data_IF_832454881849
#
_entry.id   IF_832454881849
#
_cell.length_a   1.000
_cell.length_b   1.000
_cell.length_c   1.000
_cell.angle_alpha   90.00
_cell.angle_beta   90.00
_cell.angle_gamma   90.00
#
_symmetry.space_group_name_H-M   'P 1'
#
loop_
_entity.id
_entity.type
_entity.pdbx_description
1 polymer ?
#
# COMPACT_ATOMS: atom_id res chain seq x y z
N UNK A 1 -0.34 29.22 -77.14
CA UNK A 1 -0.64 28.42 -76.22
C UNK A 1 -0.72 28.43 -74.83
N UNK A 2 -1.74 27.92 -74.44
CA UNK A 2 -2.18 27.95 -72.99
C UNK A 2 -1.92 27.23 -71.77
N UNK A 3 -1.19 27.76 -71.37
CA UNK A 3 -1.36 26.97 -69.75
C UNK A 3 -2.04 27.16 -69.13
N UNK A 4 -2.93 26.76 -68.69
CA UNK A 4 -3.78 25.93 -67.29
C UNK A 4 -2.77 25.11 -65.78
N UNK A 5 -3.30 26.09 -64.88
CA UNK A 5 -2.71 25.46 -63.60
C UNK A 5 -3.53 24.75 -62.98
N UNK A 6 -3.01 23.25 -62.70
CA UNK A 6 -3.44 22.55 -61.48
C UNK A 6 -4.26 23.00 -60.32
N UNK A 7 -5.10 21.98 -59.96
CA UNK A 7 -5.85 22.50 -58.69
C UNK A 7 -4.82 21.90 -57.20
N UNK A 8 -4.21 22.40 -56.74
CA UNK A 8 -3.98 21.87 -55.06
C UNK A 8 -4.81 21.53 -54.08
N UNK A 9 -4.51 20.16 -54.14
CA UNK A 9 -5.44 19.32 -53.06
C UNK A 9 -4.99 19.52 -51.69
N UNK A 10 -5.59 20.18 -51.05
CA UNK A 10 -5.02 20.46 -49.48
C UNK A 10 -5.67 19.49 -48.60
N UNK A 11 -4.27 18.65 -48.29
CA UNK A 11 -4.73 17.29 -47.70
C UNK A 11 -5.53 17.90 -45.75
N UNK A 12 -6.92 18.08 -45.64
CA UNK A 12 -6.98 17.99 -44.47
C UNK A 12 -6.58 16.98 -43.52
N UNK A 13 -5.17 16.53 -42.46
CA UNK A 13 -4.91 15.85 -41.70
C UNK A 13 -5.52 16.74 -40.37
N UNK A 14 -7.04 15.46 -40.29
CA UNK A 14 -7.69 15.18 -39.30
C UNK A 14 -6.88 14.34 -37.94
N UNK A 15 -6.16 15.11 -37.12
CA UNK A 15 -5.88 15.30 -35.56
C UNK A 15 -6.85 14.33 -34.63
N UNK A 16 -7.02 13.26 -34.71
CA UNK A 16 -7.85 12.10 -33.83
C UNK A 16 -7.19 12.55 -32.90
N UNK A 17 -7.46 13.55 -31.64
CA UNK A 17 -6.94 13.68 -30.07
C UNK A 17 -8.12 12.27 -29.85
N UNK A 18 -7.31 11.38 -29.76
CA UNK A 18 -7.95 10.44 -28.93
C UNK A 18 -8.32 10.88 -27.31
N UNK A 19 -9.00 11.47 -26.89
CA UNK A 19 -9.15 11.40 -25.51
C UNK A 19 -9.46 10.21 -24.84
N UNK A 20 -8.35 9.60 -24.26
CA UNK A 20 -8.68 8.48 -22.93
C UNK A 20 -9.22 8.72 -22.43
N UNK A 21 -10.71 8.51 -21.54
CA UNK A 21 -11.86 8.46 -20.96
C UNK A 21 -10.65 7.73 -19.78
N UNK A 22 -10.00 8.36 -18.63
CA UNK A 22 -9.09 8.33 -17.87
C UNK A 22 -10.80 7.44 -16.67
N UNK A 23 -10.98 6.31 -16.92
CA UNK A 23 -12.22 5.56 -16.15
C UNK A 23 -11.47 5.65 -14.68
N UNK A 24 -12.00 6.00 -13.88
CA UNK A 24 -11.59 5.98 -12.51
C UNK A 24 -11.20 4.42 -12.15
N UNK A 25 -10.02 4.17 -11.86
CA UNK A 25 -9.31 3.42 -11.68
C UNK A 25 -10.28 2.77 -9.90
N UNK A 26 -11.32 1.76 -9.81
CA UNK A 26 -11.76 1.39 -8.80
C UNK A 26 -10.87 0.24 -8.29
N UNK A 27 -10.62 -0.44 -7.03
CA UNK A 27 -10.36 -1.19 -6.30
C UNK A 27 -11.22 -2.50 -6.75
N UNK A 28 -11.38 -3.84 -6.66
CA UNK A 28 -11.93 -5.08 -7.20
C UNK A 28 -11.39 -5.98 -5.87
N UNK A 29 -12.26 -6.75 -5.29
CA UNK A 29 -11.32 -8.12 -4.32
C UNK A 29 -10.89 -8.55 -5.00
N UNK A 30 -9.45 -9.25 -4.91
CA UNK A 30 -8.47 -9.83 -4.95
C UNK A 30 -8.77 -11.35 -5.67
N UNK A 31 -10.05 -11.56 -5.41
CA UNK A 31 -10.38 -13.45 -5.14
C UNK A 31 -12.19 -13.02 -5.56
N UNK A 32 -12.26 -14.82 -5.85
CA UNK A 32 -13.61 -15.08 -6.18
C UNK A 32 -14.47 -14.80 -4.75
N UNK A 33 -13.82 -14.99 -3.59
CA UNK A 33 -14.58 -14.21 -2.55
C UNK A 33 -15.34 -13.09 -2.09
N UNK A 34 -16.35 -13.97 -2.45
CA UNK A 34 -17.79 -11.92 -2.13
C UNK A 34 -17.90 -11.37 -0.86
N UNK A 35 -17.77 -12.60 0.08
CA UNK A 35 -18.33 -12.38 1.21
C UNK A 35 -18.48 -11.11 2.02
N UNK A 36 -16.89 -10.88 1.53
CA UNK A 36 -16.46 -8.89 2.13
C UNK A 36 -18.21 -7.95 1.42
N UNK A 37 -18.37 -8.41 0.60
CA UNK A 37 -19.70 -7.62 0.24
C UNK A 37 -21.16 -7.91 0.63
N UNK A 38 -21.15 -9.13 1.54
CA UNK A 38 -22.80 -9.40 1.48
C UNK A 38 -23.02 -9.08 3.02
N UNK A 39 -24.48 -8.99 2.86
CA UNK A 39 -25.27 -8.62 4.50
C UNK A 39 -24.95 -9.90 5.40
N UNK A 40 -24.80 -9.76 6.66
CA UNK A 40 -25.13 -10.36 7.91
C UNK A 40 -23.69 -10.35 8.88
N UNK A 41 -22.85 -11.58 8.54
CA UNK A 41 -20.73 -11.19 9.21
C UNK A 41 -20.40 -11.57 7.81
N UNK A 42 -19.88 -10.59 7.26
CA UNK A 42 -19.40 -10.35 6.16
C UNK A 42 -17.77 -11.02 6.29
N UNK A 43 -17.48 -10.70 7.45
CA UNK A 43 -15.28 -10.24 7.98
C UNK A 43 -15.13 -11.96 8.07
N UNK A 44 -16.86 -12.57 8.78
CA UNK A 44 -16.19 -13.93 9.46
C UNK A 44 -16.06 -15.00 8.28
N UNK A 45 -16.98 -14.59 6.74
CA UNK A 45 -17.01 -15.35 5.66
C UNK A 45 -15.42 -15.39 5.26
N UNK A 46 -15.15 -13.86 4.98
CA UNK A 46 -14.08 -13.21 3.88
C UNK A 46 -13.17 -13.85 4.65
N UNK A 47 -12.47 -13.50 6.10
CA UNK A 47 -11.68 -13.27 6.96
C UNK A 47 -11.02 -15.26 7.08
N UNK A 48 -10.01 -15.29 7.06
CA UNK A 48 -9.50 -16.51 8.17
C UNK A 48 -8.54 -16.47 9.43
N UNK A 49 -8.84 -16.73 10.51
CA UNK A 49 -7.87 -16.52 11.16
C UNK A 49 -6.18 -17.33 11.24
N UNK A 50 -5.75 -16.92 12.12
CA UNK A 50 -4.17 -17.84 12.37
C UNK A 50 -4.43 -19.08 13.10
N UNK A 51 -3.43 -20.15 13.38
CA UNK A 51 -3.88 -21.32 14.24
C UNK A 51 -4.72 -21.45 14.89
N UNK A 52 -5.58 -21.68 15.50
CA UNK A 52 -6.34 -21.86 16.85
C UNK A 52 -6.92 -20.49 17.18
N UNK A 53 -6.68 -19.41 16.33
CA UNK A 53 -7.21 -18.09 17.09
C UNK A 53 -8.94 -18.35 16.13
N UNK A 54 -9.77 -17.05 16.36
CA UNK A 54 -10.73 -16.64 15.63
C UNK A 54 -10.33 -15.73 14.40
N UNK A 55 -11.46 -15.44 13.17
CA UNK A 55 -10.99 -15.15 12.01
C UNK A 55 -10.79 -13.46 12.26
N UNK A 56 -10.60 -12.90 13.01
CA UNK A 56 -10.18 -11.32 13.93
C UNK A 56 -8.89 -11.49 13.35
N UNK A 57 -8.04 -12.51 13.75
CA UNK A 57 -6.71 -12.80 13.64
C UNK A 57 -6.25 -12.64 12.50
N UNK A 58 -7.11 -12.41 11.42
CA UNK A 58 -6.41 -12.35 9.91
C UNK A 58 -7.23 -10.92 9.26
N UNK A 59 -7.42 -9.86 9.95
CA UNK A 59 -7.41 -8.17 9.82
C UNK A 59 -6.38 -7.92 9.53
N UNK A 60 -6.63 -7.20 9.43
CA UNK A 60 -5.30 -6.11 9.09
C UNK A 60 -5.24 -5.18 10.72
N UNK A 61 -3.31 -4.55 10.78
CA UNK A 61 -3.32 -3.98 12.62
C UNK A 61 -2.96 -4.72 13.43
N UNK A 62 -2.78 -4.36 14.82
CA UNK A 62 -2.93 -4.33 16.01
C UNK A 62 -3.90 -6.25 16.11
N UNK A 63 -3.53 -7.54 15.86
CA UNK A 63 -5.15 -8.34 16.03
C UNK A 63 -3.85 -9.64 16.44
N UNK A 64 -2.71 -9.74 15.58
CA UNK A 64 -1.93 -10.68 16.31
C UNK A 64 -1.32 -10.73 17.80
N UNK A 65 -0.85 -11.83 18.27
CA UNK A 65 -0.30 -12.40 20.32
C UNK A 65 -0.77 -11.11 20.59
N UNK A 66 -1.88 -11.79 20.67
CA UNK A 66 -3.37 -10.43 21.70
C UNK A 66 -2.97 -8.90 21.52
N UNK A 67 -2.86 -8.24 20.35
CA UNK A 67 -3.01 -7.21 19.95
C UNK A 67 -1.42 -6.66 20.16
N UNK A 68 -0.61 -7.60 20.26
CA UNK A 68 0.98 -7.07 20.45
C UNK A 68 1.95 -6.92 18.69
N UNK A 69 1.06 -7.58 18.09
CA UNK A 69 1.76 -8.10 16.57
C UNK A 69 0.93 -7.74 15.83
N UNK A 70 1.59 -6.64 14.69
CA UNK A 70 0.71 -5.96 13.66
C UNK A 70 1.18 -7.08 12.54
N UNK A 71 -0.51 -6.87 12.10
CA UNK A 71 -0.79 -7.54 10.12
C UNK A 71 -0.72 -6.68 9.27
N UNK A 72 0.05 -6.55 8.38
CA UNK A 72 0.29 -5.92 7.40
C UNK A 72 -0.72 -6.11 6.32
N UNK A 73 -1.36 -6.86 6.23
CA UNK A 73 -2.45 -7.00 5.54
C UNK A 73 -4.21 -7.98 6.16
N UNK A 74 -4.80 -8.22 5.10
CA UNK A 74 -6.00 -9.49 5.71
C UNK A 74 -5.52 -10.80 5.12
N UNK A 75 -5.99 -11.43 5.66
CA UNK A 75 -6.03 -12.81 5.22
C UNK A 75 -7.10 -13.89 4.54
N UNK A 76 -7.28 -13.78 3.38
CA UNK A 76 -8.79 -13.65 2.37
C UNK A 76 -8.76 -15.11 2.30
N UNK A 77 -10.14 -15.93 2.91
CA UNK A 77 -10.41 -17.33 3.14
C UNK A 77 -10.59 -17.49 1.31
N UNK A 78 -9.85 -18.96 1.32
CA UNK A 78 -9.87 -20.00 0.36
C UNK A 78 -11.46 -20.50 0.35
N UNK A 79 -12.38 -20.34 -1.01
CA UNK A 79 -13.20 -21.36 -0.88
C UNK A 79 -13.95 -22.30 -1.75
N UNK A 80 -12.48 -22.56 -2.85
CA UNK A 80 -12.40 -23.86 -3.63
C UNK A 80 -11.94 -24.35 -3.73
N UNK A 81 -11.61 -25.36 -3.42
CA UNK A 81 -10.36 -26.85 -3.57
C UNK A 81 -10.58 -27.58 -4.25
N UNK A 82 -9.74 -28.86 -4.67
CA UNK A 82 -9.43 -29.37 -5.24
C UNK A 82 -10.11 -30.82 -4.11
N UNK A 83 -10.28 -32.20 -5.14
CA UNK A 83 -10.41 -33.70 -4.57
C UNK A 83 -9.59 -33.37 -3.41
N UNK A 84 -8.31 -33.05 -3.23
CA UNK A 84 -7.15 -33.47 -2.31
C UNK A 84 -7.59 -32.52 -1.11
N UNK A 85 -8.49 -31.35 -1.10
CA UNK A 85 -9.03 -30.28 -0.77
C UNK A 85 -7.52 -29.19 -0.40
N UNK A 86 -6.81 -29.21 -1.56
CA UNK A 86 -5.56 -27.87 -2.02
C UNK A 86 -6.78 -27.09 -2.55
N UNK A 87 -6.22 -25.84 -2.19
CA UNK A 87 -6.94 -24.31 -2.45
C UNK A 87 -6.68 -24.53 -4.72
N UNK A 88 -7.85 -23.84 -4.80
CA UNK A 88 -7.68 -23.07 -5.89
C UNK A 88 -8.23 -22.21 -6.36
N UNK A 89 -8.74 -21.91 -5.59
CA UNK A 89 -9.03 -20.00 -5.80
C UNK A 89 -8.07 -19.10 -7.12
N UNK A 90 -8.47 -18.35 -8.29
CA UNK A 90 -7.74 -17.56 -8.70
C UNK A 90 -7.11 -16.46 -7.99
N UNK A 91 -6.45 -15.97 -7.64
CA UNK A 91 -5.70 -14.89 -7.33
C UNK A 91 -5.88 -13.36 -8.81
N UNK A 92 -6.77 -12.66 -8.37
CA UNK A 92 -7.09 -11.70 -9.37
C UNK A 92 -5.92 -10.52 -8.65
N UNK A 93 -5.87 -9.89 -10.05
CA UNK A 93 -5.20 -8.10 -9.76
C UNK A 93 -5.87 -7.44 -9.30
N UNK A 94 -6.04 -6.53 -7.61
CA UNK A 94 -7.15 -6.26 -7.60
C UNK A 94 -7.18 -4.31 -8.09
N UNK A 95 -6.40 -3.92 -9.02
CA UNK A 95 -6.36 -2.74 -9.61
C UNK A 95 -5.88 -2.89 -11.39
N UNK A 96 -5.56 -2.14 -11.97
CA UNK A 96 -5.08 -2.07 -13.15
C UNK A 96 -3.62 -1.50 -12.59
N UNK A 97 -2.56 -1.96 -13.10
CA UNK A 97 -1.31 -1.63 -13.05
C UNK A 97 -0.08 -2.61 -13.71
N UNK A 98 1.30 -3.03 -13.00
CA UNK A 98 2.52 -2.94 -13.58
C UNK A 98 3.08 -4.15 -12.71
N UNK A 99 3.31 -5.37 -12.93
CA UNK A 99 3.61 -6.17 -11.87
C UNK A 99 4.94 -5.65 -11.08
N UNK A 100 5.53 -5.02 -10.32
CA UNK A 100 6.82 -4.58 -9.69
C UNK A 100 7.81 -6.01 -9.32
N UNK A 101 6.99 -7.16 -8.55
CA UNK A 101 8.28 -8.15 -8.16
C UNK A 101 6.73 -9.43 -8.21
N UNK A 102 7.71 -10.56 -8.34
CA UNK A 102 7.67 -11.85 -8.20
C UNK A 102 8.78 -12.83 -7.98
N UNK A 103 8.22 -13.10 -6.47
CA UNK A 103 8.90 -13.78 -6.02
C UNK A 103 8.53 -15.84 -6.07
N UNK A 104 9.29 -16.68 -6.63
CA UNK A 104 8.53 -18.22 -6.82
C UNK A 104 9.22 -19.03 -6.25
N UNK A 105 10.13 -18.87 -5.09
CA UNK A 105 10.79 -19.63 -4.36
C UNK A 105 9.46 -19.66 -2.68
N UNK A 106 9.14 -20.93 -2.23
CA UNK A 106 7.96 -20.90 -1.72
C UNK A 106 8.78 -20.58 -0.08
N UNK A 107 10.03 -21.05 0.19
CA UNK A 107 10.35 -21.18 1.53
C UNK A 107 11.39 -19.97 1.56
N UNK A 108 11.65 -18.94 0.72
CA UNK A 108 12.49 -17.62 0.95
C UNK A 108 12.25 -17.01 1.88
N UNK A 109 10.79 -16.58 1.94
CA UNK A 109 10.48 -16.30 3.53
C UNK A 109 8.68 -15.98 3.97
N UNK A 110 8.26 -15.68 4.87
CA UNK A 110 7.23 -15.90 5.44
C UNK A 110 5.84 -15.60 4.40
N UNK A 111 6.23 -14.66 3.19
CA UNK A 111 5.34 -14.38 2.44
C UNK A 111 5.22 -15.84 1.17
N UNK A 112 5.97 -16.67 1.78
CA UNK A 112 6.40 -18.14 0.66
C UNK A 112 6.06 -16.97 -0.95
N UNK A 113 5.94 -17.95 -1.87
CA UNK A 113 5.42 -17.09 -3.48
C UNK A 113 4.27 -15.97 -3.30
N UNK A 114 5.51 -14.82 -3.77
CA UNK A 114 4.01 -13.90 -3.59
C UNK A 114 4.54 -13.16 -5.03
N UNK A 115 3.48 -11.73 -5.28
CA UNK A 115 3.47 -11.33 -6.31
C UNK A 115 2.97 -9.54 -5.15
N UNK A 116 3.79 -8.65 -6.02
CA UNK A 116 3.52 -7.70 -5.82
C UNK A 116 3.01 -6.76 -7.36
N UNK A 117 2.63 -6.20 -7.32
CA UNK A 117 1.95 -5.11 -8.33
C UNK A 117 1.51 -3.51 -7.69
N UNK A 118 2.04 -2.17 -9.01
CA UNK A 118 2.60 -1.48 -8.41
C UNK A 118 1.10 -0.21 -9.40
N UNK A 119 0.93 0.41 -8.82
CA UNK A 119 -0.53 1.09 -9.45
C UNK A 119 -0.16 2.64 -9.06
N UNK A 120 -0.84 3.28 -10.08
CA UNK A 120 -0.59 4.76 -9.68
C UNK A 120 -2.30 5.03 -9.80
N UNK A 121 -2.89 5.85 -8.57
CA UNK A 121 -4.36 6.02 -8.35
C UNK A 121 -4.74 7.26 -7.61
N UNK A 122 -5.06 8.27 -8.38
CA UNK A 122 -5.14 9.64 -7.61
C UNK A 122 -3.83 10.17 -7.53
N UNK A 123 -2.54 10.05 -8.34
CA UNK A 123 -2.04 10.64 -8.32
C UNK A 123 -0.66 9.73 -6.87
N UNK A 124 -0.98 8.72 -6.36
CA UNK A 124 -0.44 7.95 -5.47
C UNK A 124 -0.06 6.65 -5.78
N UNK A 125 1.17 6.85 -6.01
CA UNK A 125 1.88 5.38 -6.14
C UNK A 125 1.78 4.40 -4.98
N UNK A 126 0.70 3.73 -5.02
CA UNK A 126 -0.02 2.34 -4.13
C UNK A 126 0.88 0.95 -4.97
N UNK A 127 0.71 0.00 -3.76
CA UNK A 127 0.88 -1.71 -3.95
C UNK A 127 0.02 -2.61 -3.29
N UNK A 128 -0.37 -3.25 -4.20
CA UNK A 128 -1.00 -4.56 -3.79
C UNK A 128 0.37 -5.70 -3.88
N UNK A 129 0.09 -6.28 -2.53
CA UNK A 129 0.83 -7.44 -2.66
C UNK A 129 -0.08 -8.83 -2.53
N UNK A 130 0.66 -9.64 -2.79
CA UNK A 130 -0.53 -11.50 -2.63
C UNK A 130 0.34 -12.42 -2.51
N UNK A 131 0.35 -13.39 -1.30
CA UNK A 131 1.31 -14.04 -0.68
C UNK A 131 0.78 -15.10 -0.53
N UNK A 132 1.18 -15.97 -0.18
CA UNK A 132 0.92 -17.28 -0.26
C UNK A 132 0.85 -18.58 -1.19
N UNK A 133 1.06 -17.72 -2.45
CA UNK A 133 0.61 -18.47 -3.44
C UNK A 133 1.15 -20.03 -3.76
N UNK A 134 0.08 -20.74 -4.21
CA UNK A 134 0.58 -22.03 -4.92
C UNK A 134 1.43 -21.66 -6.01
N UNK A 135 1.26 -20.84 -7.24
CA UNK A 135 1.10 -20.74 -8.15
C UNK A 135 1.00 -19.32 -8.59
N UNK A 136 2.37 -18.40 -9.54
CA UNK A 136 2.12 -17.71 -10.23
C UNK A 136 2.14 -17.74 -11.32
N UNK A 137 0.78 -17.04 -12.18
CA UNK A 137 0.75 -17.03 -13.70
C UNK A 137 2.59 -17.10 -14.43
N UNK A 138 2.10 -17.67 -15.50
CA UNK A 138 3.83 -17.75 -16.31
C UNK A 138 4.07 -16.04 -17.40
N UNK A 139 2.43 -15.60 -17.51
CA UNK A 139 2.62 -14.18 -18.09
C UNK A 139 2.86 -13.04 -16.87
N UNK A 140 3.08 -13.20 -15.67
CA UNK A 140 3.00 -12.62 -14.64
C UNK A 140 4.30 -12.47 -14.49
N UNK A 141 5.41 -11.50 -14.88
CA UNK A 141 6.79 -11.37 -14.89
C UNK A 141 7.12 -9.09 -14.74
N UNK A 142 8.29 -9.10 -13.70
CA UNK A 142 8.34 -7.92 -13.75
C UNK A 142 8.29 -6.71 -14.78
N UNK A 143 7.61 -5.69 -14.94
CA UNK A 143 7.27 -4.77 -15.96
C UNK A 143 5.99 -5.00 -16.98
N UNK A 144 5.31 -5.82 -16.36
CA UNK A 144 4.28 -6.82 -17.49
C UNK A 144 3.13 -5.76 -16.75
N UNK A 145 2.30 -4.94 -17.67
CA UNK A 145 0.81 -4.54 -17.52
C UNK A 145 -0.06 -5.79 -17.10
N UNK A 146 -0.93 -5.12 -16.12
CA UNK A 146 -1.83 -5.97 -15.45
C UNK A 146 -3.04 -5.56 -15.59
N UNK A 147 -4.57 -6.21 -15.89
CA UNK A 147 -5.81 -5.39 -15.75
C UNK A 147 -6.01 -5.77 -14.46
N UNK A 148 -6.87 -4.78 -13.89
CA UNK A 148 -8.30 -5.02 -12.44
C UNK A 148 -8.92 -6.80 -13.08
N UNK A 149 -9.34 -7.40 -12.06
CA UNK A 149 -9.58 -8.67 -12.40
C UNK A 149 -8.87 -9.81 -13.18
N UNK A 150 -7.34 -9.84 -13.78
CA UNK A 150 -6.87 -10.63 -14.64
C UNK A 150 -6.78 -11.22 -13.12
N UNK A 151 -6.19 -12.44 -13.70
CA UNK A 151 -6.02 -13.85 -12.83
C UNK A 151 -4.46 -13.51 -12.80
N UNK A 152 -3.55 -13.82 -11.31
CA UNK A 152 -2.29 -13.26 -11.66
C UNK A 152 -1.68 -14.69 -10.61
N UNK A 153 -2.87 -16.12 -10.00
CA UNK A 153 -1.51 -17.13 -9.87
C UNK A 153 -2.85 -17.50 -9.21
N UNK A 154 -2.61 -18.67 -8.23
CA UNK A 154 -3.75 -19.55 -7.61
C UNK A 154 -3.19 -19.56 -5.81
N UNK A 155 -3.94 -19.18 -5.33
CA UNK A 155 -4.43 -18.53 -3.81
C UNK A 155 -3.40 -20.72 -3.24
N UNK A 156 -2.54 -19.68 -2.24
CA UNK A 156 -2.03 -21.32 -1.65
C UNK A 156 -1.96 -21.17 -0.24
N UNK A 157 -0.79 -21.71 0.44
CA UNK A 157 -0.33 -22.27 1.43
C UNK A 157 1.30 -22.58 1.54
N UNK A 158 1.79 -21.48 0.94
CA UNK A 158 3.49 -21.70 1.05
C UNK A 158 4.00 -20.22 2.11
N UNK A 159 4.68 -20.82 2.72
CA UNK A 159 5.65 -20.29 3.26
C UNK A 159 6.80 -20.71 4.34
N UNK A 160 7.52 -19.71 4.34
CA UNK A 160 8.76 -20.52 5.38
C UNK A 160 8.93 -20.43 7.18
N UNK A 161 7.34 -20.31 7.63
CA UNK A 161 7.11 -20.15 8.97
C UNK A 161 6.62 -21.60 9.60
N UNK A 162 7.56 -22.15 10.97
CA UNK A 162 7.78 -23.50 11.20
C UNK A 162 6.26 -24.00 10.98
N UNK A 163 5.34 -23.07 11.35
CA UNK A 163 3.79 -23.33 11.94
C UNK A 163 3.55 -23.25 10.47
N UNK A 164 3.46 -24.87 9.72
CA UNK A 164 2.82 -24.67 8.47
C UNK A 164 1.20 -24.11 8.07
N UNK A 165 0.80 -23.17 7.38
CA UNK A 165 -0.31 -23.38 6.95
C UNK A 165 -0.96 -24.53 6.21
N UNK A 166 -2.42 -24.46 6.97
CA UNK A 166 -3.08 -25.81 7.04
C UNK A 166 -4.11 -25.88 5.60
N UNK A 167 -4.46 -27.26 5.04
CA UNK A 167 -5.26 -26.85 4.06
C UNK A 167 -6.93 -26.10 4.47
N UNK A 168 -7.35 -26.09 5.32
CA UNK A 168 -8.30 -25.34 6.34
C UNK A 168 -7.83 -24.40 6.24
N UNK A 169 -6.97 -23.70 6.67
CA UNK A 169 -6.44 -22.23 6.34
C UNK A 169 -6.04 -21.60 5.10
N UNK A 170 -6.03 -22.41 4.11
CA UNK A 170 -5.67 -21.90 2.79
C UNK A 170 -6.11 -20.68 2.68
N UNK A 171 -5.49 -19.33 2.08
CA UNK A 171 -5.64 -17.99 2.07
C UNK A 171 -4.64 -17.17 1.23
N UNK A 172 -4.97 -15.91 0.49
CA UNK A 172 -4.11 -15.18 0.40
C UNK A 172 -4.13 -14.41 0.86
N UNK A 173 -2.62 -14.28 1.94
CA UNK A 173 -2.55 -12.99 2.63
C UNK A 173 -2.12 -11.55 1.86
N UNK A 174 -2.79 -10.47 2.13
CA UNK A 174 -3.35 -9.27 0.90
C UNK A 174 -2.89 -8.02 1.30
N UNK A 175 -1.95 -7.44 0.89
CA UNK A 175 -2.22 -6.34 1.58
C UNK A 175 -2.14 -4.65 0.31
N UNK A 176 -2.50 -3.64 1.22
CA UNK A 176 -2.31 -2.59 -0.04
C UNK A 176 -1.54 -1.24 0.78
N UNK A 177 -0.40 -1.18 -0.05
CA UNK A 177 0.70 -0.49 0.69
C UNK A 177 1.24 0.97 -0.21
N UNK A 178 1.82 1.82 1.07
CA UNK A 178 2.75 2.49 0.27
C UNK A 178 4.05 2.10 0.57
N UNK A 179 5.12 2.55 -0.55
CA UNK A 179 6.19 1.69 -0.56
C UNK A 179 7.15 3.26 -0.07
N UNK A 180 7.90 2.85 1.66
CA UNK A 180 8.21 3.65 2.51
C UNK A 180 9.80 4.29 1.11
N UNK A 181 10.15 3.56 0.98
CA UNK A 181 12.03 4.02 0.08
C UNK A 181 12.10 3.28 -0.84
N UNK A 182 12.59 3.92 -1.82
CA UNK A 182 13.10 3.58 -3.73
C UNK A 182 14.14 2.94 -3.47
N UNK A 183 14.58 3.08 -2.08
CA UNK A 183 16.29 2.82 -2.10
C UNK A 183 16.41 2.10 -0.72
N UNK A 184 15.53 1.19 -0.32
CA UNK A 184 15.76 0.20 0.74
C UNK A 184 16.81 -0.54 0.88
N UNK A 185 17.13 -1.30 -0.11
CA UNK A 185 18.18 -1.96 0.23
C UNK A 185 19.52 -1.96 0.64
N UNK A 186 19.38 -0.36 -0.08
CA UNK A 186 21.04 0.34 0.83
C UNK A 186 20.86 0.74 1.72
N UNK A 187 19.56 1.43 2.73
CA UNK A 187 19.44 1.40 3.49
C UNK A 187 19.14 0.24 4.63
N UNK A 188 18.79 -0.58 3.99
CA UNK A 188 18.81 -1.66 4.75
C UNK A 188 20.42 -2.14 5.36
N UNK A 189 21.39 -2.31 4.34
CA UNK A 189 22.93 -3.14 4.36
C UNK A 189 23.47 -1.99 5.58
N UNK A 190 23.18 -0.60 5.51
CA UNK A 190 23.79 0.48 6.44
C UNK A 190 23.05 0.85 7.99
N UNK A 191 21.59 -0.13 8.06
CA UNK A 191 21.02 0.19 9.41
C UNK A 191 20.89 -1.14 9.90
N UNK A 192 20.37 -2.33 9.15
CA UNK A 192 20.17 -4.07 9.82
C UNK A 192 21.26 -5.25 9.56
N UNK A 193 22.80 -4.32 10.08
CA UNK A 193 23.40 -5.71 9.85
C UNK A 193 23.00 -6.63 10.59
N UNK A 194 23.69 -7.63 10.13
CA UNK A 194 22.96 -9.19 10.14
C UNK A 194 21.86 -9.60 10.34
N UNK A 195 21.32 -8.62 9.27
CA UNK A 195 19.76 -9.62 8.78
C UNK A 195 19.83 -9.57 7.23
N UNK A 196 19.20 -10.42 6.87
CA UNK A 196 18.65 -11.00 4.84
C UNK A 196 18.04 -9.91 4.97
N UNK A 197 18.16 -9.30 3.45
CA UNK A 197 16.82 -9.01 2.73
C UNK A 197 16.90 -9.42 1.64
N UNK A 198 15.96 -10.58 1.37
CA UNK A 198 16.16 -11.46 0.57
C UNK A 198 15.15 -11.33 -0.95
N UNK A 199 14.21 -9.98 -0.54
CA UNK A 199 13.66 -9.03 -1.67
C UNK A 199 13.79 -7.65 -2.23
N UNK A 200 14.94 -6.81 -1.70
CA UNK A 200 15.20 -5.91 -1.96
C UNK A 200 14.65 -4.88 -1.77
N UNK A 201 13.75 -4.29 -2.26
CA UNK A 201 13.36 -3.09 -2.62
C UNK A 201 11.45 -3.38 -2.09
N UNK A 202 11.24 -4.73 -2.21
CA UNK A 202 9.98 -5.62 -1.88
C UNK A 202 9.62 -6.35 -0.53
N UNK A 203 10.80 -6.22 0.09
CA UNK A 203 11.17 -6.38 1.52
C UNK A 203 10.25 -6.02 2.54
N UNK A 204 8.98 -6.72 2.72
CA UNK A 204 8.18 -6.27 3.72
C UNK A 204 7.76 -4.40 4.36
N UNK A 205 9.18 -5.22 5.26
CA UNK A 205 9.55 -3.84 5.99
C UNK A 205 9.01 -2.48 5.53
N UNK A 206 9.47 -2.39 4.08
CA UNK A 206 9.44 -1.29 3.09
C UNK A 206 8.29 -0.69 2.72
N UNK A 207 7.22 -1.32 3.16
CA UNK A 207 5.65 -0.76 2.79
C UNK A 207 5.11 -0.88 4.05
N UNK A 208 3.86 0.38 4.02
CA UNK A 208 3.04 0.94 5.00
C UNK A 208 1.98 0.42 4.61
N UNK A 209 1.15 -0.56 5.53
CA UNK A 209 0.22 -0.67 4.86
C UNK A 209 -1.15 0.15 4.93
N UNK A 210 -2.44 0.27 4.35
CA UNK A 210 -3.30 0.93 4.74
C UNK A 210 -4.28 -0.29 4.59
N UNK A 211 -5.78 -0.01 5.20
CA UNK A 211 -6.49 -1.43 6.19
C UNK A 211 -7.18 -1.83 4.48
N UNK A 212 -6.92 -3.04 4.29
CA UNK A 212 -7.52 -3.11 2.91
C UNK A 212 -8.79 -3.50 2.61
N UNK A 213 -9.78 -4.15 3.79
CA UNK A 213 -11.29 -4.55 3.89
C UNK A 213 -11.93 -3.41 3.69
N UNK A 214 -11.45 -2.20 4.66
CA UNK A 214 -12.32 -0.53 4.11
C UNK A 214 -11.83 -0.28 2.83
N UNK A 215 -10.83 -0.21 2.50
CA UNK A 215 -11.04 0.04 1.16
C UNK A 215 -11.37 -0.10 0.24
N UNK A 216 -11.64 -1.77 0.09
CA UNK A 216 -11.95 -2.81 -0.69
C UNK A 216 -13.69 -2.12 -0.69
N UNK A 217 -14.22 -1.99 0.68
CA UNK A 217 -15.34 -1.69 0.84
C UNK A 217 -16.26 -0.39 0.12
N UNK A 218 -15.02 0.97 0.43
CA UNK A 218 -15.31 1.93 0.32
C UNK A 218 -15.25 2.24 -1.82
N UNK A 219 -14.18 1.46 -2.03
CA UNK A 219 -13.94 1.31 -3.47
C UNK A 219 -15.54 0.48 -3.96
N UNK A 220 -16.15 -0.78 -3.58
CA UNK A 220 -17.06 -0.90 -3.92
C UNK A 220 -18.69 -0.27 -4.02
N UNK A 221 -18.51 0.39 -2.58
CA UNK A 221 -19.89 1.19 -2.76
C UNK A 221 -19.83 2.57 -3.20
N UNK A 222 -18.63 3.26 -3.82
CA UNK A 222 -18.11 4.32 -4.82
C UNK A 222 -18.24 4.19 -5.81
N UNK A 223 -17.63 2.98 -6.22
CA UNK A 223 -17.18 2.68 -7.76
C UNK A 223 -16.69 3.88 -7.92
N UNK A 224 -16.91 4.42 -9.27
CA UNK A 224 -16.23 5.42 -9.97
C UNK A 224 -15.91 6.40 -9.32
N UNK A 225 -16.64 6.96 -8.23
CA UNK A 225 -16.69 8.01 -7.42
C UNK A 225 -15.18 7.98 -6.57
N UNK A 226 -15.15 6.30 -5.96
CA UNK A 226 -13.90 6.20 -5.24
C UNK A 226 -12.47 7.25 -5.69
N UNK A 227 -11.26 8.01 -4.40
CA UNK A 227 -10.55 8.20 -4.48
C UNK A 227 -9.70 7.89 -3.15
N UNK A 228 -8.82 7.11 -4.35
CA UNK A 228 -7.75 6.95 -3.24
C UNK A 228 -7.05 7.95 -2.20
N UNK A 229 -6.91 9.16 -2.75
CA UNK A 229 -6.16 10.32 -2.35
C UNK A 229 -6.84 10.50 -0.27
N UNK A 230 -8.55 11.13 -0.96
CA UNK A 230 -9.33 10.95 -0.35
C UNK A 230 -9.90 9.87 0.69
N UNK A 231 -9.68 8.58 0.66
CA UNK A 231 -9.73 7.49 1.70
C UNK A 231 -8.70 7.78 2.54
N UNK A 232 -7.81 7.67 1.77
CA UNK A 232 -6.42 8.25 3.11
C UNK A 232 -6.42 9.43 4.13
N UNK A 233 -6.91 10.34 3.46
CA UNK A 233 -7.05 11.76 4.00
C UNK A 233 -8.29 11.40 5.13
N UNK A 234 -9.37 10.22 4.86
CA UNK A 234 -9.77 10.32 5.81
C UNK A 234 -9.56 9.30 7.19
N UNK A 235 -8.75 8.83 6.74
CA UNK A 235 -8.65 8.23 8.09
C UNK A 235 -7.52 8.56 8.83
N UNK A 236 -8.17 7.80 10.09
CA UNK A 236 -7.59 8.53 11.58
C UNK A 236 -6.23 8.85 11.64
N UNK A 237 -5.85 10.17 12.18
CA UNK A 237 -4.70 10.58 11.80
C UNK A 237 -4.08 10.23 13.40
N UNK A 238 -2.92 9.58 13.46
CA UNK A 238 -2.52 9.01 14.83
C UNK A 238 -1.63 9.89 15.66
N UNK A 239 -0.56 10.39 14.72
CA UNK A 239 0.39 11.11 14.95
C UNK A 239 0.50 12.39 13.91
N UNK A 240 1.11 13.82 14.41
CA UNK A 240 1.38 14.40 13.56
C UNK A 240 3.38 15.16 13.24
N UNK A 241 3.83 15.03 13.03
CA UNK A 241 5.11 15.48 12.62
C UNK A 241 5.54 16.20 11.48
N UNK A 242 6.59 17.36 12.40
CA UNK A 242 7.10 18.08 11.09
C UNK A 242 8.33 17.52 10.98
N UNK A 243 8.97 17.60 9.29
CA UNK A 243 10.20 17.38 8.93
C UNK A 243 11.04 17.70 8.51
N UNK A 244 11.99 18.94 8.71
CA UNK A 244 12.83 19.72 8.42
C UNK A 244 13.51 19.00 6.96
N UNK A 245 13.14 19.04 6.00
CA UNK A 245 13.46 17.98 4.52
C UNK A 245 12.88 18.58 3.41
N UNK A 246 13.21 19.83 3.02
CA UNK A 246 12.52 20.02 1.52
C UNK A 246 12.25 18.72 0.96
N UNK A 247 13.41 18.23 0.66
CA UNK A 247 13.90 16.99 -0.32
C UNK A 247 13.16 15.95 -0.17
N UNK A 248 12.26 15.98 0.81
CA UNK A 248 11.72 14.49 1.26
C UNK A 248 11.07 13.93 -0.40
N UNK A 249 11.42 12.68 -0.19
CA UNK A 249 10.81 11.78 -1.47
C UNK A 249 9.40 12.06 -1.70
N UNK A 250 8.52 11.90 -0.45
CA UNK A 250 6.98 11.42 -0.25
C UNK A 250 6.34 12.29 -1.40
N UNK A 251 6.38 13.59 -1.33
CA UNK A 251 5.23 14.43 -1.95
C UNK A 251 5.33 14.36 -3.22
N UNK A 252 6.79 14.20 -3.70
CA UNK A 252 6.81 14.05 -5.26
C UNK A 252 6.61 12.21 -5.81
N UNK A 253 6.23 11.76 -4.87
CA UNK A 253 5.96 10.22 -4.81
C UNK A 253 4.49 10.09 -4.89
N UNK A 254 3.90 10.32 -4.01
CA UNK A 254 2.57 10.72 -3.38
C UNK A 254 2.09 12.36 -3.89
N UNK A 255 1.66 12.94 -4.87
CA UNK A 255 1.57 14.07 -4.89
C UNK A 255 -0.18 14.43 -4.57
N UNK A 256 -0.84 13.43 -4.76
CA UNK A 256 -2.70 13.34 -4.19
C UNK A 256 -2.47 13.56 -2.76
N UNK A 257 -1.41 13.50 -2.28
CA UNK A 257 -1.51 13.82 -0.87
C UNK A 257 -1.27 14.85 -0.04
N UNK A 258 -0.29 15.52 -1.39
CA UNK A 258 0.37 16.93 -0.78
C UNK A 258 -1.23 18.19 -0.64
N UNK A 259 -1.10 18.89 0.60
CA UNK A 259 -2.18 19.57 0.71
C UNK A 259 -1.42 21.08 0.48
N UNK A 260 -2.88 22.26 -0.25
CA UNK A 260 -1.89 23.40 -0.50
C UNK A 260 -1.67 23.62 0.60
N UNK A 261 -0.37 25.30 0.93
CA UNK A 261 0.47 25.99 1.54
C UNK A 261 0.63 26.88 0.78
N UNK A 262 -0.40 27.99 0.90
CA UNK A 262 0.28 29.89 0.10
C UNK A 262 1.18 30.34 0.99
N UNK A 263 1.67 29.79 2.04
CA UNK A 263 2.83 30.64 2.62
C UNK A 263 4.09 30.14 2.13
N UNK A 264 3.89 28.74 2.03
CA UNK A 264 5.18 27.54 1.53
C UNK A 264 5.40 28.12 -0.13
N UNK A 265 4.02 27.74 -0.83
CA UNK A 265 4.18 27.80 -2.45
C UNK A 265 5.02 29.78 -2.53
N UNK A 266 4.83 30.62 -1.69
CA UNK A 266 5.43 31.77 -1.84
C UNK A 266 6.64 32.04 -1.02
N UNK A 267 6.79 31.62 -0.30
CA UNK A 267 8.60 31.67 0.50
C UNK A 267 9.22 30.14 0.22
N UNK A 268 8.82 29.73 -0.44
CA UNK A 268 9.65 28.07 -0.59
C UNK A 268 9.57 27.11 0.87
N UNK A 269 9.51 26.08 0.15
CA UNK A 269 9.31 25.33 1.16
C UNK A 269 10.94 24.49 1.80
N UNK A 270 10.65 24.94 3.13
CA UNK A 270 11.74 24.13 4.28
C UNK A 270 11.14 23.13 4.99
N UNK A 271 10.34 22.54 5.16
CA UNK A 271 9.70 21.64 5.93
C UNK A 271 8.29 20.56 5.37
N UNK A 272 8.08 19.51 5.93
CA UNK A 272 6.78 18.96 5.47
C UNK A 272 6.38 18.53 6.91
N UNK A 273 5.00 18.69 7.05
CA UNK A 273 4.26 18.52 7.99
C UNK A 273 3.45 16.94 7.55
N UNK A 274 3.45 15.88 8.15
CA UNK A 274 3.28 15.09 7.97
C UNK A 274 1.98 14.35 8.92
N UNK A 275 0.68 14.42 8.64
CA UNK A 275 -0.35 13.78 9.26
C UNK A 275 -0.17 12.14 8.66
N UNK A 276 -0.01 11.11 10.53
CA UNK A 276 0.21 9.78 9.99
C UNK A 276 -0.67 8.74 10.72
N UNK A 277 -0.91 7.58 10.00
CA UNK A 277 -1.82 7.09 10.76
C UNK A 277 -0.97 5.97 11.40
N UNK A 278 -1.64 5.21 12.75
CA UNK A 278 -0.99 4.58 13.55
C UNK A 278 0.69 4.13 13.25
N UNK A 279 0.46 3.00 12.11
CA UNK A 279 1.77 2.29 11.46
C UNK A 279 2.66 3.20 10.81
N UNK A 280 2.43 4.50 10.70
CA UNK A 280 3.50 5.58 10.12
C UNK A 280 2.99 5.66 8.47
N UNK A 281 1.64 5.16 8.22
CA UNK A 281 1.36 5.36 6.62
C UNK A 281 0.94 6.81 6.44
N UNK A 282 1.84 7.89 5.43
CA UNK A 282 1.33 9.24 5.63
C UNK A 282 -0.07 9.41 4.86
N UNK A 283 -1.18 10.19 5.81
CA UNK A 283 -2.34 10.55 5.10
C UNK A 283 -2.41 11.76 4.51
N UNK A 284 -1.27 12.73 4.82
CA UNK A 284 -1.60 14.27 3.92
C UNK A 284 -0.09 14.86 4.41
N UNK A 285 0.17 15.36 3.57
CA UNK A 285 1.52 16.17 3.12
C UNK A 285 1.44 17.73 2.55
N UNK A 286 1.52 18.26 4.37
CA UNK A 286 1.49 20.09 3.94
C UNK A 286 2.87 20.45 4.20
N UNK A 287 3.24 21.34 2.86
CA UNK A 287 4.98 21.98 3.01
C UNK A 287 4.79 23.24 3.80
N UNK A 288 5.92 23.37 4.55
CA UNK A 288 5.98 24.24 5.40
C UNK A 288 6.97 25.43 5.16
N UNK A 289 6.51 26.64 5.24
CA UNK A 289 7.98 27.55 4.93
C UNK A 289 9.34 28.06 6.04
N UNK A 290 10.11 28.06 5.87
CA UNK A 290 10.77 28.32 6.85
C UNK A 290 10.65 29.01 8.23
N UNK A 291 9.79 30.28 8.44
CA UNK A 291 9.00 31.05 9.34
C UNK A 291 7.86 30.11 9.63
N UNK A 292 7.40 29.31 9.15
CA UNK A 292 6.16 28.34 9.95
C UNK A 292 6.72 26.92 10.90
N UNK A 293 8.37 26.67 10.68
CA UNK A 293 8.89 25.80 11.04
C UNK A 293 9.70 26.27 11.91
N UNK A 294 9.60 27.87 12.70
CA UNK A 294 10.17 28.18 13.70
C UNK A 294 11.42 27.38 14.66
N UNK A 295 11.96 27.01 15.11
CA UNK A 295 13.15 26.91 15.92
C UNK A 295 13.24 25.12 15.88
N UNK A 296 12.27 24.58 15.40
CA UNK A 296 11.99 23.14 15.48
C UNK A 296 13.23 22.31 15.11
N UNK A 297 13.23 20.83 15.88
CA UNK A 297 14.25 19.91 15.37
C UNK A 297 14.34 19.64 14.43
N UNK A 298 14.67 18.66 13.59
CA UNK A 298 14.83 18.04 12.45
C UNK A 298 13.49 17.22 12.17
N UNK A 299 13.35 16.71 12.85
CA UNK A 299 11.87 15.45 13.12
C UNK A 299 11.55 16.36 14.51
N UNK A 300 10.27 16.77 14.07
CA UNK A 300 9.43 17.29 15.59
C UNK A 300 8.19 16.78 15.93
N UNK A 301 7.82 16.18 16.71
CA UNK A 301 6.46 15.44 16.61
C UNK A 301 5.47 16.74 17.28
N UNK A 302 4.18 16.90 16.58
CA UNK A 302 3.27 18.32 16.61
C UNK A 302 1.98 17.89 17.77
N UNK A 303 1.50 16.39 17.27
CA UNK A 303 0.40 16.19 17.97
C UNK A 303 0.24 14.94 18.15
N UNK A 304 -0.42 14.14 18.87
CA UNK A 304 -0.41 12.39 19.19
C UNK A 304 -2.03 12.40 19.70
N UNK A 305 -2.81 11.63 18.79
CA UNK A 305 -3.91 11.20 19.42
C UNK A 305 -3.56 10.15 20.22
N UNK A 306 -3.42 10.42 21.55
CA UNK A 306 -3.91 9.53 22.43
C UNK A 306 -4.55 8.39 22.47
N UNK A 307 -5.89 8.09 22.47
CA UNK A 307 -6.89 7.08 22.20
C UNK A 307 -6.54 6.25 20.92
N UNK A 308 -6.47 6.91 19.25
CA UNK A 308 -5.89 5.95 18.42
C UNK A 308 -4.18 5.25 18.65
N UNK A 309 -3.21 6.24 19.10
CA UNK A 309 -2.15 5.12 19.87
C UNK A 309 -2.10 4.50 20.68
N UNK A 310 -3.27 4.21 21.73
CA UNK A 310 -3.87 3.26 22.35
C UNK A 310 -4.66 1.78 22.00
N UNK A 311 -5.08 2.45 21.13
CA UNK A 311 -5.95 1.14 20.24
C UNK A 311 -4.96 0.83 19.55
N UNK A 312 -3.87 0.72 19.26
CA UNK A 312 -2.95 0.14 18.17
C UNK A 312 -1.69 -0.11 18.80
N UNK A 313 -1.36 -0.63 19.97
CA UNK A 313 -0.68 -1.20 20.96
C UNK A 313 0.76 -1.69 20.00
N UNK A 314 0.66 -2.30 19.34
CA UNK A 314 1.41 -3.36 18.15
C UNK A 314 2.80 -1.81 17.44
N UNK A 315 1.85 -0.92 17.52
CA UNK A 315 2.72 0.23 16.15
C UNK A 315 3.56 1.53 17.66
N UNK A 316 4.66 0.73 18.12
CA UNK A 316 5.50 1.96 18.93
C UNK A 316 6.25 2.84 18.10
N UNK A 317 5.66 3.97 17.60
CA UNK A 317 5.92 4.85 16.58
C UNK A 317 6.64 6.47 17.67
N UNK A 318 5.97 6.71 18.73
CA UNK A 318 6.24 7.98 19.60
C UNK A 318 6.36 7.64 21.24
N UNK A 319 6.94 8.57 22.12
CA UNK A 319 7.13 7.98 23.94
C UNK A 319 6.66 9.44 24.48
N UNK A 320 6.12 9.38 25.07
CA UNK A 320 6.24 10.80 26.15
C UNK A 320 7.30 10.90 26.84
N UNK A 321 7.48 11.89 27.31
CA UNK A 321 9.08 12.10 27.87
C UNK A 321 8.73 13.34 29.12
N UNK A 322 8.29 13.62 29.63
CA UNK A 322 7.61 14.80 30.29
C UNK A 322 6.15 15.16 29.54
N UNK A 323 6.65 16.24 29.08
CA UNK A 323 5.11 17.22 28.65
C UNK A 323 5.56 17.01 26.85
N UNK A 324 6.19 16.15 26.46
CA UNK A 324 6.45 15.79 25.03
C UNK A 324 6.32 14.88 24.50
N UNK A 325 6.03 14.85 23.22
CA UNK A 325 5.95 13.91 22.53
C UNK A 325 7.74 13.72 21.56
N UNK A 326 8.27 12.08 21.80
CA UNK A 326 9.55 12.35 21.27
C UNK A 326 9.27 10.56 20.34
N UNK A 327 10.14 10.86 19.29
CA UNK A 327 10.44 10.05 18.10
C UNK A 327 10.79 8.34 18.96
N UNK A 328 10.08 7.60 18.69
CA UNK A 328 10.98 6.54 18.39
C UNK A 328 11.78 5.83 17.41
N UNK A 329 12.58 4.73 17.81
CA UNK A 329 13.58 4.42 16.40
C UNK A 329 12.45 3.77 15.07
N UNK A 330 11.57 3.23 15.72
CA UNK A 330 10.31 3.08 14.35
C UNK A 330 9.98 3.92 13.14
N UNK A 331 9.55 5.41 14.03
CA UNK A 331 9.44 6.51 13.44
C UNK A 331 10.30 6.94 12.67
N UNK A 332 11.44 7.42 13.32
CA UNK A 332 12.41 7.64 12.48
C UNK A 332 12.98 7.17 11.63
N UNK A 333 13.42 5.09 11.51
CA UNK A 333 13.37 4.71 10.11
C UNK A 333 12.41 5.28 9.18
N UNK A 334 11.25 5.22 9.55
CA UNK A 334 10.00 5.51 8.66
C UNK A 334 10.29 6.97 7.64
N UNK A 335 10.99 7.80 8.55
CA UNK A 335 11.32 8.93 8.03
C UNK A 335 12.60 9.08 7.20
N UNK A 336 13.72 8.54 7.68
CA UNK A 336 14.40 8.00 7.08
C UNK A 336 14.54 7.39 5.61
N UNK A 337 13.35 6.47 5.77
CA UNK A 337 13.47 5.98 4.39
C UNK A 337 12.37 6.71 3.23
N UNK A 338 11.44 7.71 4.11
CA UNK A 338 10.50 8.86 3.32
C UNK A 338 11.67 9.90 2.36
N UNK A 339 13.04 9.54 2.63
CA UNK A 339 13.87 10.62 1.98
C UNK A 339 14.57 10.18 0.86
N UNK A 340 14.08 9.36 0.54
CA UNK A 340 14.82 8.25 -0.39
C UNK A 340 13.95 7.83 -1.64
#
# INVERSE_FOLDING_TARGET
MSHRPLPRIASWLLAATAHALLQAQSFQLPTDNKSLLEVGRPSERFLVGTAGKPWESGQFGCVRSDGRQFHEGIDIRSIQKDRRGEPTDPVLAAADGTVAYVNLKPGLSKYGKYVVLRHVIDQVEVHTLYAHLASVDNAVRPGQPVRVGQAIGVLGRTSNTRQRITKDRAHVHFEVCLRASLDYASWHRAHQKGTRNDHGEFNGRNFLGIEPSALLLAAAQQGSRFSLARHLAAQPETLRVLVRDPALAWPRRFPGLVQPNPVASKEGVAAWEIAMAFNGAPLRLTPRSARECGAASRIHVLSVNEPQRNAHPCAGLVVRRGQAWSPLPALENILELARR
#
